data_IF_591498832441
#
_entry.id   IF_591498832441
#
_cell.length_a   1.000
_cell.length_b   1.000
_cell.length_c   1.000
_cell.angle_alpha   90.00
_cell.angle_beta   90.00
_cell.angle_gamma   90.00
#
_symmetry.space_group_name_H-M   'P 1'
#
loop_
_entity.id
_entity.type
_entity.pdbx_description
1 polymer ?
#
# COMPACT_ATOMS: atom_id res chain seq x y z
N UNK A 1 -14.07 -37.74 17.71
CA UNK A 1 -14.01 -37.07 18.98
C UNK A 1 -12.61 -37.29 20.04
N UNK A 2 -12.19 -38.04 20.09
CA UNK A 2 -10.73 -38.02 20.89
C UNK A 2 -9.54 -36.90 20.43
N UNK A 3 -9.76 -37.13 18.67
CA UNK A 3 -8.68 -35.96 17.99
C UNK A 3 -9.20 -34.67 18.34
N UNK A 4 -10.58 -34.23 18.59
CA UNK A 4 -11.01 -33.10 18.77
C UNK A 4 -10.56 -32.51 20.10
N UNK A 5 -10.78 -33.19 21.16
CA UNK A 5 -10.74 -33.12 22.60
C UNK A 5 -8.88 -32.54 22.92
N UNK A 6 -7.93 -33.23 21.81
CA UNK A 6 -6.63 -33.06 21.77
C UNK A 6 -6.27 -31.57 21.51
N UNK A 7 -6.97 -31.06 20.16
CA UNK A 7 -6.73 -30.17 19.32
C UNK A 7 -7.18 -28.96 20.69
N UNK A 8 -8.67 -28.99 21.02
CA UNK A 8 -8.66 -28.20 21.85
C UNK A 8 -7.97 -28.20 23.14
N UNK A 9 -7.70 -28.99 23.75
CA UNK A 9 -6.23 -28.93 24.74
C UNK A 9 -5.15 -28.61 24.53
N UNK A 10 -4.57 -28.56 23.24
CA UNK A 10 -3.55 -27.76 22.73
C UNK A 10 -3.42 -26.53 22.48
N UNK A 11 -4.94 -26.23 21.70
CA UNK A 11 -4.85 -25.09 20.81
C UNK A 11 -5.14 -23.75 22.37
N UNK A 12 -5.66 -24.31 23.11
CA UNK A 12 -5.81 -23.15 24.67
C UNK A 12 -4.57 -23.37 25.99
N UNK A 13 -3.78 -24.31 25.73
CA UNK A 13 -2.08 -23.93 26.06
C UNK A 13 -1.25 -23.06 25.30
N UNK A 14 -0.61 -22.11 26.67
CA UNK A 14 0.30 -21.22 26.27
C UNK A 14 1.44 -22.32 25.15
N UNK A 15 1.78 -23.24 25.25
CA UNK A 15 2.53 -24.05 24.53
C UNK A 15 3.11 -24.02 23.49
N UNK A 16 1.62 -23.31 22.47
CA UNK A 16 2.13 -23.66 21.17
C UNK A 16 2.77 -22.32 20.11
N UNK A 17 3.95 -21.57 20.74
CA UNK A 17 4.39 -20.77 19.84
C UNK A 17 5.41 -21.63 19.24
N UNK A 18 5.68 -23.08 18.94
CA UNK A 18 6.70 -24.06 18.40
C UNK A 18 6.80 -23.61 16.73
N UNK A 19 7.52 -22.66 16.31
CA UNK A 19 7.50 -23.08 14.78
C UNK A 19 6.96 -24.50 13.84
N UNK A 20 6.29 -24.74 13.21
CA UNK A 20 5.75 -26.34 12.79
C UNK A 20 4.24 -26.48 13.01
N UNK A 21 4.09 -26.13 14.63
CA UNK A 21 2.70 -27.06 14.69
C UNK A 21 1.13 -26.07 14.45
N UNK A 22 1.59 -24.76 14.43
CA UNK A 22 0.65 -23.79 13.72
C UNK A 22 0.00 -24.33 12.51
N UNK A 23 0.92 -24.72 11.21
CA UNK A 23 0.30 -25.38 10.50
C UNK A 23 -0.09 -26.49 10.15
N UNK A 24 -0.36 -27.43 11.68
CA UNK A 24 -0.88 -28.71 11.95
C UNK A 24 -2.40 -28.45 12.01
N UNK A 25 -2.33 -26.88 13.42
CA UNK A 25 -3.41 -26.43 13.57
C UNK A 25 -4.31 -26.24 12.44
N UNK A 26 -3.85 -25.31 11.65
CA UNK A 26 -5.14 -24.53 10.74
C UNK A 26 -5.47 -25.91 9.73
N UNK A 27 -5.04 -26.88 9.68
CA UNK A 27 -5.84 -28.00 8.62
C UNK A 27 -6.86 -28.93 9.60
N UNK A 28 -7.17 -28.31 10.98
CA UNK A 28 -8.60 -28.95 11.53
C UNK A 28 -9.18 -27.80 11.76
N UNK A 29 -8.93 -26.65 11.12
CA UNK A 29 -10.14 -25.62 11.53
C UNK A 29 -11.38 -26.04 10.67
N UNK A 30 -11.30 -26.80 9.74
CA UNK A 30 -12.66 -27.27 8.94
C UNK A 30 -13.51 -28.13 9.41
N UNK A 31 -12.76 -29.23 10.28
CA UNK A 31 -13.47 -29.90 11.10
C UNK A 31 -13.82 -29.56 12.43
N UNK A 32 -13.61 -28.40 12.70
CA UNK A 32 -13.64 -27.65 14.48
C UNK A 32 -15.10 -26.82 13.96
N UNK A 33 -15.26 -26.10 12.90
CA UNK A 33 -16.02 -25.40 12.13
C UNK A 33 -17.15 -26.44 11.93
N UNK A 34 -16.92 -27.03 11.77
CA UNK A 34 -18.33 -28.19 11.32
C UNK A 34 -19.08 -29.02 12.32
N UNK A 35 -17.88 -29.63 13.83
CA UNK A 35 -18.59 -29.94 14.88
C UNK A 35 -19.10 -29.14 15.75
N UNK A 36 -18.24 -28.07 16.04
CA UNK A 36 -18.31 -27.34 17.61
C UNK A 36 -19.01 -25.72 16.96
N UNK A 37 -18.79 -25.25 15.58
CA UNK A 37 -18.96 -23.80 15.53
C UNK A 37 -18.06 -23.24 14.73
N UNK A 38 -18.10 -22.27 14.50
CA UNK A 38 -17.86 -21.46 14.03
C UNK A 38 -17.12 -20.40 15.21
N UNK A 39 -18.12 -20.13 16.18
CA UNK A 39 -17.13 -19.21 16.94
C UNK A 39 -16.39 -19.78 18.18
N UNK A 40 -16.35 -20.77 18.19
CA UNK A 40 -14.97 -21.58 18.47
C UNK A 40 -13.82 -21.97 17.75
N UNK A 41 -14.07 -21.96 16.70
CA UNK A 41 -12.69 -22.34 15.38
C UNK A 41 -12.23 -20.66 15.33
N UNK A 42 -13.28 -19.42 16.24
CA UNK A 42 -13.12 -18.26 15.93
C UNK A 42 -11.93 -17.81 16.84
N UNK A 43 -12.71 -18.24 17.94
CA UNK A 43 -11.82 -17.78 19.22
C UNK A 43 -10.53 -18.54 19.21
N UNK A 44 -9.95 -19.88 18.42
CA UNK A 44 -8.46 -20.38 18.41
C UNK A 44 -7.97 -20.04 17.75
N UNK A 45 -8.27 -19.55 16.28
CA UNK A 45 -7.67 -19.17 15.34
C UNK A 45 -8.22 -17.62 14.38
N UNK A 46 -8.90 -17.24 15.48
CA UNK A 46 -9.09 -16.14 14.51
C UNK A 46 -10.39 -15.51 13.52
N UNK A 47 -11.50 -14.85 13.44
CA UNK A 47 -12.17 -14.97 12.50
C UNK A 47 -11.51 -15.43 11.33
N UNK A 48 -12.39 -16.26 10.27
CA UNK A 48 -12.05 -16.51 9.21
C UNK A 48 -12.31 -15.07 8.12
N UNK A 49 -11.43 -14.45 8.04
CA UNK A 49 -11.57 -13.21 6.93
C UNK A 49 -11.63 -13.89 5.42
N UNK A 50 -13.56 -13.55 5.50
CA UNK A 50 -13.61 -13.54 3.95
C UNK A 50 -12.73 -12.86 3.11
N UNK A 51 -11.75 -13.44 2.13
CA UNK A 51 -10.58 -12.86 0.99
C UNK A 51 -11.26 -11.28 0.70
N UNK A 52 -11.02 -10.61 0.50
CA UNK A 52 -11.40 -8.92 -0.05
C UNK A 52 -10.75 -9.26 -1.43
N UNK A 53 -11.73 -9.96 -2.64
CA UNK A 53 -10.55 -9.74 -3.49
C UNK A 53 -10.81 -8.44 -4.43
N UNK A 54 -9.30 -8.65 -5.13
CA UNK A 54 -8.79 -7.57 -6.22
C UNK A 54 -9.47 -7.02 -7.01
N UNK A 55 -10.16 -5.92 -7.28
CA UNK A 55 -11.03 -5.42 -8.55
C UNK A 55 -10.33 -6.20 -9.60
N UNK A 56 -11.15 -5.93 -10.50
CA UNK A 56 -10.47 -5.63 -12.32
C UNK A 56 -9.71 -5.05 -12.46
N UNK A 57 -8.40 -4.87 -12.82
CA UNK A 57 -8.04 -4.32 -13.26
C UNK A 57 -8.44 -3.19 -14.74
N UNK A 58 -8.62 -2.31 -14.45
CA UNK A 58 -9.14 -1.17 -15.04
C UNK A 58 -8.39 -1.14 -16.64
N UNK A 59 -8.45 -1.05 -17.69
CA UNK A 59 -7.70 -0.37 -18.99
C UNK A 59 -7.33 1.26 -18.79
N UNK A 60 -6.20 1.27 -18.60
CA UNK A 60 -5.66 3.01 -18.26
C UNK A 60 -5.34 3.10 -19.81
N UNK A 61 -6.65 3.97 -20.46
CA UNK A 61 -6.15 4.69 -21.52
C UNK A 61 -5.71 6.25 -21.61
N UNK A 62 -4.13 6.37 -21.59
CA UNK A 62 -3.75 7.76 -21.25
C UNK A 62 -3.83 8.24 -22.66
N UNK A 63 -5.07 8.84 -22.86
CA UNK A 63 -4.75 10.06 -24.28
C UNK A 63 -3.86 10.72 -23.30
N UNK A 64 -2.75 11.79 -24.25
CA UNK A 64 -1.97 11.97 -23.00
C UNK A 64 -2.65 14.28 -23.77
N UNK A 65 -3.77 14.13 -24.95
CA UNK A 65 -4.35 15.09 -25.22
C UNK A 65 -5.70 15.48 -24.92
N UNK A 66 -6.14 14.48 -23.64
CA UNK A 66 -7.72 14.41 -23.47
C UNK A 66 -7.82 15.45 -22.16
N UNK A 67 -8.12 16.58 -22.34
CA UNK A 67 -8.99 17.54 -20.97
C UNK A 67 -9.83 16.49 -20.31
N UNK A 68 -10.12 15.49 -20.54
CA UNK A 68 -11.58 15.29 -19.89
C UNK A 68 -10.99 14.91 -18.18
N UNK A 69 -10.17 14.75 -18.32
CA UNK A 69 -9.50 14.67 -16.55
C UNK A 69 -9.53 15.68 -15.80
N UNK A 70 -10.05 17.08 -16.71
CA UNK A 70 -9.84 18.58 -16.17
C UNK A 70 -11.47 18.80 -16.01
N UNK A 71 -12.11 18.46 -17.05
CA UNK A 71 -13.51 18.51 -17.26
C UNK A 71 -14.48 17.74 -16.22
N UNK A 72 -14.16 16.46 -15.58
CA UNK A 72 -14.55 15.43 -14.51
C UNK A 72 -15.28 16.58 -13.12
N UNK A 73 -15.72 16.87 -12.94
CA UNK A 73 -16.46 17.37 -11.36
C UNK A 73 -15.62 16.62 -10.81
N UNK A 74 -14.76 17.23 -9.93
CA UNK A 74 -14.21 16.38 -9.28
C UNK A 74 -15.81 15.94 -7.64
N UNK A 75 -15.86 14.85 -7.99
CA UNK A 75 -16.87 14.72 -6.99
C UNK A 75 -16.71 15.20 -5.52
N UNK A 76 -17.12 16.55 -4.75
CA UNK A 76 -16.43 16.79 -3.97
C UNK A 76 -16.14 15.66 -2.83
N UNK A 77 -15.01 15.97 -2.15
CA UNK A 77 -14.45 15.17 -0.87
C UNK A 77 -15.66 15.17 0.13
N UNK A 78 -15.73 14.18 0.35
CA UNK A 78 -16.99 13.82 1.00
C UNK A 78 -17.11 13.64 2.89
N UNK A 79 -14.92 13.94 3.21
CA UNK A 79 -15.03 13.62 4.30
C UNK A 79 -13.79 14.49 4.65
N UNK A 80 -14.53 15.65 5.62
CA UNK A 80 -13.83 17.28 6.14
C UNK A 80 -13.10 16.86 7.11
N UNK A 81 -11.94 17.31 7.37
CA UNK A 81 -11.07 17.61 7.94
C UNK A 81 -10.95 18.59 9.08
N UNK A 82 -10.60 18.36 11.07
CA UNK A 82 -10.47 19.83 11.11
C UNK A 82 -9.04 20.23 10.82
N UNK A 83 -9.26 21.31 10.81
CA UNK A 83 -8.03 22.36 10.21
C UNK A 83 -6.81 21.80 10.81
N UNK A 84 -6.80 21.92 12.22
CA UNK A 84 -5.59 21.84 13.07
C UNK A 84 -4.59 20.63 12.82
N UNK A 85 -5.86 19.17 13.27
CA UNK A 85 -5.44 18.17 12.79
C UNK A 85 -4.84 17.75 11.36
N UNK A 86 -5.85 18.63 10.07
CA UNK A 86 -5.16 18.18 8.63
C UNK A 86 -3.67 18.87 8.87
N UNK A 87 -3.59 19.92 9.66
CA UNK A 87 -2.12 20.92 8.91
C UNK A 87 -1.06 19.99 10.09
N UNK A 88 -1.26 18.87 11.31
CA UNK A 88 -0.72 18.45 11.61
C UNK A 88 -0.20 16.99 10.96
N UNK A 89 -1.31 16.53 9.90
CA UNK A 89 -1.23 15.64 9.14
C UNK A 89 0.02 15.60 7.78
N UNK A 90 -0.06 17.04 7.47
CA UNK A 90 0.46 17.59 6.22
C UNK A 90 1.70 17.75 6.79
N UNK A 91 2.42 18.00 7.76
CA UNK A 91 3.37 18.06 8.41
C UNK A 91 4.27 16.73 7.67
N UNK A 92 3.79 15.96 8.62
CA UNK A 92 3.96 14.52 8.74
C UNK A 92 3.99 13.83 7.48
N UNK A 93 3.20 14.18 6.83
CA UNK A 93 3.39 13.76 4.77
C UNK A 93 4.57 14.36 4.17
N UNK A 94 4.42 15.44 4.47
CA UNK A 94 5.62 15.84 3.88
C UNK A 94 6.97 15.63 4.24
N UNK A 95 6.91 15.41 5.36
CA UNK A 95 8.08 15.01 5.92
C UNK A 95 8.72 13.46 5.85
N UNK A 96 7.85 12.37 5.99
CA UNK A 96 7.85 11.25 5.57
C UNK A 96 7.97 11.35 4.14
N UNK A 97 7.50 11.83 2.85
CA UNK A 97 7.54 11.84 1.78
C UNK A 97 8.57 11.95 1.72
N UNK A 98 9.90 13.16 1.99
CA UNK A 98 10.70 13.61 1.55
C UNK A 98 12.11 12.40 2.19
N UNK A 99 11.59 12.00 3.29
CA UNK A 99 12.59 10.95 3.40
C UNK A 99 12.35 9.36 3.04
N UNK A 100 11.11 8.93 2.74
CA UNK A 100 10.88 8.09 1.73
C UNK A 100 11.42 8.21 -0.17
N UNK A 101 11.40 9.29 -0.39
CA UNK A 101 11.82 9.78 -2.07
C UNK A 101 12.82 9.94 -2.03
N UNK A 102 13.28 10.82 -1.47
CA UNK A 102 15.06 11.25 -1.43
C UNK A 102 15.83 10.68 -0.81
N UNK A 103 15.96 10.07 0.66
CA UNK A 103 16.23 8.22 1.52
C UNK A 103 17.42 9.98 1.90
N UNK A 104 16.60 11.10 2.35
CA UNK A 104 17.14 12.03 3.35
C UNK A 104 16.33 12.93 4.60
N UNK A 105 16.48 13.42 5.74
CA UNK A 105 15.84 13.64 6.76
C UNK A 105 15.01 15.30 5.79
N UNK A 106 14.00 15.30 6.20
CA UNK A 106 13.79 16.74 5.91
C UNK A 106 13.88 18.00 6.32
N UNK A 107 14.77 19.00 6.19
CA UNK A 107 15.69 20.21 6.47
C UNK A 107 13.96 21.22 6.87
N UNK A 108 14.14 22.33 7.47
CA UNK A 108 12.96 23.50 7.64
C UNK A 108 12.74 23.74 6.47
N UNK A 109 13.53 24.57 5.15
CA UNK A 109 13.59 24.87 4.50
C UNK A 109 12.52 24.19 3.06
N UNK A 110 13.02 22.78 3.30
CA UNK A 110 11.99 21.86 2.09
C UNK A 110 10.64 21.52 3.01
N UNK A 111 10.63 21.17 4.24
CA UNK A 111 9.23 21.27 5.00
C UNK A 111 8.69 22.42 4.60
N UNK A 112 8.97 24.05 4.60
CA UNK A 112 8.23 25.31 4.79
C UNK A 112 7.97 25.18 3.37
N UNK A 113 8.98 24.93 1.97
CA UNK A 113 8.07 25.12 0.95
C UNK A 113 7.39 24.41 0.36
N UNK A 114 7.00 23.17 0.95
CA UNK A 114 6.06 22.19 0.57
C UNK A 114 4.99 22.24 1.83
N UNK A 115 5.37 22.70 2.24
CA UNK A 115 3.90 22.82 2.96
C UNK A 115 3.09 24.15 2.63
N UNK A 116 3.99 25.10 2.18
CA UNK A 116 3.34 26.06 1.74
C UNK A 116 3.08 26.29 0.29
N UNK A 117 3.10 25.04 -0.35
CA UNK A 117 2.35 24.44 -1.96
C UNK A 117 1.30 24.30 -1.42
N UNK A 118 1.29 23.27 -0.17
CA UNK A 118 0.14 22.37 0.13
C UNK A 118 -1.12 23.63 0.26
N UNK A 119 -0.78 25.00 1.71
CA UNK A 119 -1.56 25.77 2.03
C UNK A 119 -1.78 26.28 0.88
N UNK A 120 -1.01 26.69 -0.23
CA UNK A 120 -1.84 27.07 -1.39
C UNK A 120 -2.82 26.18 -2.49
N UNK A 121 -3.55 25.02 -1.64
CA UNK A 121 -4.23 24.33 -2.35
C UNK A 121 -3.61 23.13 -3.32
N UNK A 122 -2.76 22.81 -3.23
CA UNK A 122 -1.79 21.74 -4.42
C UNK A 122 -2.33 20.34 -3.27
N UNK A 123 -2.88 18.99 -3.93
CA UNK A 123 -2.93 18.09 -3.41
C UNK A 123 -1.81 17.40 -3.32
N UNK A 124 -2.05 16.04 -2.53
CA UNK A 124 -0.95 15.68 -1.87
C UNK A 124 -0.12 14.75 -2.88
N UNK A 125 -1.15 14.39 -4.01
CA UNK A 125 -0.42 13.86 -5.14
C UNK A 125 0.64 14.74 -5.96
N UNK A 126 -0.20 16.07 -6.27
CA UNK A 126 0.68 16.76 -6.72
C UNK A 126 1.82 17.23 -6.46
N UNK A 127 1.99 17.72 -4.71
CA UNK A 127 3.49 17.19 -3.60
C UNK A 127 4.44 16.32 -4.33
N UNK A 128 3.71 15.09 -4.33
CA UNK A 128 4.39 14.07 -5.01
C UNK A 128 5.23 13.85 -6.44
N UNK A 129 4.28 14.31 -7.51
CA UNK A 129 4.62 14.69 -8.24
C UNK A 129 5.50 15.61 -8.66
N UNK A 130 5.36 16.76 -8.61
CA UNK A 130 6.46 18.15 -8.40
C UNK A 130 7.63 17.47 -7.58
N UNK A 131 7.93 16.50 -6.57
CA UNK A 131 9.42 15.98 -6.00
C UNK A 131 10.02 15.37 -6.82
N UNK A 132 9.28 14.42 -7.30
CA UNK A 132 10.07 13.21 -8.19
C UNK A 132 10.29 13.88 -9.44
N UNK A 133 9.64 15.24 -10.04
CA UNK A 133 9.95 15.71 -11.42
C UNK A 133 10.81 16.48 -11.27
N UNK A 134 11.22 17.19 -9.82
CA UNK A 134 12.21 18.32 -9.91
C UNK A 134 13.74 17.49 -9.83
N UNK A 135 14.93 18.81 -9.84
CA UNK A 135 16.52 18.22 -10.89
C UNK A 135 16.39 17.63 -9.25
N UNK A 136 16.34 17.80 -8.08
CA UNK A 136 16.84 16.76 -6.79
C UNK A 136 16.73 15.54 -7.42
N UNK A 137 15.68 14.91 -7.87
CA UNK A 137 15.30 13.61 -8.18
C UNK A 137 15.39 13.20 -9.29
N UNK A 138 15.57 14.22 -10.32
CA UNK A 138 16.51 13.48 -11.75
C UNK A 138 17.88 13.64 -11.41
N UNK A 139 18.44 13.56 -10.13
CA UNK A 139 19.94 13.67 -10.14
C UNK A 139 20.07 12.19 -9.18
N UNK A 140 19.14 11.73 -8.74
CA UNK A 140 19.19 10.17 -8.19
C UNK A 140 19.04 9.22 -9.44
N UNK A 141 17.98 9.95 -10.36
CA UNK A 141 17.28 9.11 -11.24
C UNK A 141 18.53 8.57 -12.54
N UNK A 142 19.80 9.63 -12.45
CA UNK A 142 20.94 9.44 -12.98
C UNK A 142 22.33 8.75 -12.25
N UNK A 143 22.09 8.51 -10.88
CA UNK A 143 23.19 7.93 -10.63
C UNK A 143 23.10 6.22 -10.36
N UNK A 144 23.78 6.30 -10.98
CA UNK A 144 24.36 4.05 -11.21
C UNK A 144 24.28 3.32 -9.70
N UNK A 145 22.84 3.47 -10.09
CA UNK A 145 22.12 2.23 -8.86
C UNK A 145 20.78 1.16 -9.57
N UNK A 146 21.39 0.40 -9.66
CA UNK A 146 20.97 -1.21 -10.12
C UNK A 146 19.96 -1.75 -8.84
N UNK A 147 18.53 -2.06 -9.48
CA UNK A 147 17.71 -2.85 -8.90
C UNK A 147 18.61 -4.24 -7.95
N UNK A 148 18.09 -4.23 -6.82
CA UNK A 148 18.37 -5.62 -5.98
C UNK A 148 17.29 -6.53 -6.47
N UNK A 149 17.74 -7.71 -6.56
CA UNK A 149 17.02 -9.01 -6.97
C UNK A 149 15.33 -8.94 -6.13
N UNK A 150 15.87 -8.25 -4.50
CA UNK A 150 14.33 -8.18 -3.85
C UNK A 150 13.23 -7.01 -4.35
N UNK A 151 14.07 -5.80 -5.23
CA UNK A 151 13.20 -4.86 -5.53
C UNK A 151 12.73 -5.34 -6.99
N UNK A 152 13.65 -6.47 -8.06
CA UNK A 152 13.11 -6.94 -8.76
C UNK A 152 12.33 -7.56 -8.81
N UNK A 153 12.17 -8.47 -8.62
CA UNK A 153 10.88 -9.24 -8.15
C UNK A 153 9.65 -8.56 -7.56
N UNK A 154 10.05 -7.93 -6.33
CA UNK A 154 8.80 -7.21 -6.00
C UNK A 154 7.78 -6.23 -7.08
N UNK A 155 9.01 -5.34 -7.78
CA UNK A 155 8.18 -4.63 -9.31
C UNK A 155 7.37 -5.20 -10.18
N UNK A 156 8.12 -6.61 -10.70
CA UNK A 156 7.39 -7.73 -11.74
C UNK A 156 6.02 -8.66 -10.92
N UNK A 157 6.11 -8.80 -9.37
CA UNK A 157 5.14 -9.13 -8.77
C UNK A 157 3.83 -8.06 -8.69
N UNK A 158 4.33 -6.82 -8.28
CA UNK A 158 3.52 -5.51 -8.55
C UNK A 158 2.91 -5.06 -10.10
N UNK A 159 3.85 -4.84 -10.69
CA UNK A 159 2.93 -4.52 -12.04
C UNK A 159 2.41 -5.58 -12.46
N UNK A 160 2.33 -6.92 -12.62
CA UNK A 160 1.52 -7.96 -13.00
C UNK A 160 0.13 -7.78 -12.50
N UNK A 161 0.26 -7.78 -10.88
CA UNK A 161 -0.75 -7.74 -9.78
C UNK A 161 -2.08 -6.53 -9.61
N UNK A 162 -0.84 -5.68 -9.75
CA UNK A 162 -1.97 -4.62 -9.46
C UNK A 162 -2.17 -3.78 -10.17
N UNK A 163 -1.14 -3.61 -11.38
CA UNK A 163 -1.45 -2.38 -12.28
C UNK A 163 -1.58 -3.41 -13.54
N UNK A 164 -1.56 -4.30 -13.65
CA UNK A 164 -2.01 -5.46 -15.43
C UNK A 164 -1.00 -5.23 -15.91
N UNK A 165 0.10 -4.91 -15.61
CA UNK A 165 1.41 -4.86 -17.08
C UNK A 165 2.54 -5.79 -16.53
N UNK A 166 2.99 -6.73 -17.91
CA UNK A 166 3.80 -7.41 -17.72
C UNK A 166 5.13 -6.66 -18.07
N UNK A 167 6.06 -7.02 -16.89
CA UNK A 167 7.46 -6.07 -16.88
C UNK A 167 8.28 -7.32 -17.03
N UNK A 168 9.72 -7.56 -17.72
CA UNK A 168 10.42 -8.23 -17.42
C UNK A 168 11.36 -7.93 -17.23
N UNK A 169 12.19 -9.08 -16.64
CA UNK A 169 13.50 -8.44 -15.64
C UNK A 169 14.80 -7.58 -16.27
N UNK A 170 15.13 -8.08 -17.66
CA UNK A 170 16.37 -7.51 -18.56
C UNK A 170 15.65 -5.87 -19.15
N UNK A 171 14.18 -5.54 -18.29
CA UNK A 171 13.92 -4.17 -18.92
C UNK A 171 14.49 -3.43 -17.41
N UNK A 172 14.44 -3.91 -16.15
CA UNK A 172 14.14 -3.59 -15.50
C UNK A 172 15.66 -3.60 -14.43
N UNK A 173 16.43 -4.50 -15.21
CA UNK A 173 17.98 -4.53 -14.70
C UNK A 173 18.15 -3.67 -15.63
N UNK A 174 17.93 -2.61 -16.79
CA UNK A 174 18.56 -1.68 -16.75
C UNK A 174 17.99 -0.15 -16.92
N UNK A 175 17.25 -0.08 -15.44
CA UNK A 175 16.34 0.95 -15.06
C UNK A 175 17.03 1.36 -13.78
N UNK A 176 17.64 2.78 -13.41
CA UNK A 176 17.79 3.31 -12.09
C UNK A 176 16.50 2.65 -11.12
N UNK A 177 16.79 2.30 -9.72
CA UNK A 177 15.44 2.24 -8.64
C UNK A 177 14.88 3.43 -8.47
N UNK A 178 15.21 4.62 -8.36
CA UNK A 178 14.61 5.48 -8.69
C UNK A 178 13.47 6.05 -9.35
N UNK A 179 13.83 5.95 -10.37
CA UNK A 179 13.02 5.79 -11.73
C UNK A 179 12.15 4.06 -11.64
N UNK A 180 12.61 3.21 -11.22
CA UNK A 180 11.33 1.99 -11.05
C UNK A 180 10.52 2.46 -10.09
N UNK A 181 10.54 3.43 -8.92
CA UNK A 181 10.12 3.92 -7.75
C UNK A 181 8.89 4.42 -8.21
N UNK A 182 9.23 5.19 -9.01
CA UNK A 182 8.45 6.77 -9.52
C UNK A 182 7.58 5.99 -10.61
N UNK A 183 8.42 5.39 -11.55
CA UNK A 183 7.28 4.37 -12.41
C UNK A 183 5.88 3.75 -11.91
N UNK A 184 6.37 2.97 -11.19
CA UNK A 184 5.76 2.11 -10.23
C UNK A 184 4.38 2.75 -9.69
N UNK A 185 5.00 4.08 -9.11
CA UNK A 185 3.78 4.31 -8.31
C UNK A 185 3.07 5.66 -9.15
N UNK A 186 3.40 5.97 -10.49
CA UNK A 186 2.95 6.36 -11.33
C UNK A 186 1.90 5.72 -11.83
N UNK A 187 2.08 4.71 -12.19
CA UNK A 187 1.30 3.75 -12.65
C UNK A 187 0.13 3.07 -11.55
N UNK A 188 0.42 3.08 -10.38
CA UNK A 188 -0.02 3.36 -9.54
C UNK A 188 -1.86 3.82 -9.56
N UNK A 189 -1.41 5.01 -9.13
CA UNK A 189 -1.84 6.34 -9.68
C UNK A 189 -2.85 6.03 -10.60
N UNK A 190 -2.22 5.87 -12.16
CA UNK A 190 -2.83 6.04 -13.33
C UNK A 190 -4.17 5.27 -12.72
N UNK A 191 -4.08 3.54 -12.51
CA UNK A 191 -5.28 2.66 -11.86
C UNK A 191 -6.25 3.01 -11.19
N UNK A 192 -5.95 4.02 -9.82
CA UNK A 192 -6.82 4.43 -8.66
C UNK A 192 -7.62 5.68 -9.49
N UNK A 193 -6.68 6.63 -10.63
CA UNK A 193 -7.32 7.29 -11.32
C UNK A 193 -8.99 6.91 -11.70
N UNK A 194 -8.69 5.89 -12.59
CA UNK A 194 -9.62 5.27 -14.10
C UNK A 194 -11.02 4.73 -12.50
N UNK A 195 -10.15 4.05 -11.69
CA UNK A 195 -11.09 3.73 -10.58
C UNK A 195 -12.66 4.73 -9.70
N UNK A 196 -11.21 5.64 -9.56
CA UNK A 196 -12.31 6.50 -8.97
C UNK A 196 -13.05 7.62 -9.60
N UNK A 197 -12.88 7.51 -11.36
CA UNK A 197 -13.64 8.02 -11.99
C UNK A 197 -15.14 7.01 -12.74
N UNK A 198 -14.76 5.65 -12.43
CA UNK A 198 -16.07 4.62 -12.87
C UNK A 198 -16.62 4.14 -11.54
N UNK A 199 -15.68 3.29 -10.70
CA UNK A 199 -16.15 2.63 -9.47
C UNK A 199 -15.07 2.98 -8.02
N UNK A 200 -15.79 3.87 -7.46
CA UNK A 200 -14.91 4.59 -6.15
C UNK A 200 -15.04 3.32 -5.23
N UNK A 201 -15.40 2.36 -5.35
CA UNK A 201 -15.92 1.28 -4.19
C UNK A 201 -14.20 -0.15 -4.82
N UNK A 202 -14.17 -0.03 -6.17
CA UNK A 202 -13.38 -1.08 -6.55
C UNK A 202 -11.90 0.18 -6.27
N UNK A 203 -11.71 1.38 -6.07
CA UNK A 203 -10.68 2.26 -5.57
C UNK A 203 -10.56 1.17 -3.83
N UNK A 204 -11.71 1.32 -3.25
CA UNK A 204 -11.07 1.20 -1.80
C UNK A 204 -10.85 -0.57 -1.71
N UNK A 205 -11.72 -1.52 -2.37
CA UNK A 205 -10.92 -2.76 -2.74
C UNK A 205 -9.48 -2.60 -3.12
N UNK A 206 -8.99 -2.17 -4.45
CA UNK A 206 -7.88 -2.21 -4.51
C UNK A 206 -7.05 -2.13 -3.46
N UNK A 207 -7.26 -0.73 -3.03
CA UNK A 207 -6.32 -0.49 -1.42
C UNK A 207 -6.21 -1.23 -0.42
N UNK A 208 -7.56 -1.66 0.09
CA UNK A 208 -7.60 -3.16 0.98
C UNK A 208 -6.91 -4.10 0.67
N UNK A 209 -6.66 -5.01 -0.96
CA UNK A 209 -6.17 -5.96 -0.92
C UNK A 209 -4.27 -5.42 -0.86
N UNK A 210 -3.85 -4.55 -1.55
CA UNK A 210 -3.10 -3.96 -1.75
C UNK A 210 -2.14 -3.77 -0.66
N UNK A 211 -2.41 -3.03 0.66
CA UNK A 211 -2.37 -2.81 1.94
C UNK A 211 -2.07 -3.89 3.39
N UNK A 212 -2.77 -4.78 2.79
CA UNK A 212 -2.86 -5.80 3.34
C UNK A 212 -1.91 -6.99 2.93
N UNK A 213 -2.09 -7.10 1.66
CA UNK A 213 -0.86 -7.83 1.17
C UNK A 213 0.48 -7.64 1.42
N UNK A 214 0.97 -6.63 1.16
CA UNK A 214 1.99 -5.54 1.86
C UNK A 214 2.23 -5.78 3.08
N UNK A 215 1.40 -5.47 3.87
CA UNK A 215 1.38 -6.11 5.70
C UNK A 215 2.13 -7.64 5.53
N UNK A 216 1.18 -8.05 5.09
CA UNK A 216 1.33 -9.71 5.05
C UNK A 216 2.76 -10.57 4.48
N UNK A 217 3.12 -9.44 3.23
CA UNK A 217 4.55 -10.09 2.53
C UNK A 217 5.64 -9.63 2.81
N UNK A 218 5.60 -7.98 3.85
CA UNK A 218 6.67 -7.48 4.28
C UNK A 218 6.40 -7.02 5.20
N UNK A 219 7.02 -7.61 6.17
CA UNK A 219 7.17 -7.04 7.83
C UNK A 219 7.92 -5.59 8.22
N UNK A 220 7.70 -5.07 7.28
CA UNK A 220 8.49 -3.84 7.40
C UNK A 220 8.19 -2.58 7.91
N UNK A 221 6.96 -3.01 8.38
CA UNK A 221 5.71 -1.44 9.20
C UNK A 221 6.00 -1.27 10.32
N UNK A 222 6.12 -0.12 10.71
CA UNK A 222 6.28 -0.30 12.17
C UNK A 222 5.30 0.61 12.84
N UNK A 223 4.20 0.95 12.37
CA UNK A 223 2.89 1.46 12.87
C UNK A 223 1.93 0.77 12.82
N UNK A 224 0.77 0.38 13.76
CA UNK A 224 -0.48 -0.54 13.78
C UNK A 224 -1.17 -0.40 12.52
N UNK A 225 -1.19 0.86 11.61
CA UNK A 225 -2.16 0.45 10.65
C UNK A 225 -1.39 0.16 9.40
N UNK A 226 -0.12 0.35 8.75
CA UNK A 226 0.22 -0.52 7.68
C UNK A 226 0.91 -1.84 8.18
N UNK A 227 1.12 -2.34 9.64
CA UNK A 227 1.24 -4.23 9.85
C UNK A 227 0.14 -4.61 10.04
N UNK A 228 -1.06 -3.90 9.87
CA UNK A 228 -2.35 -4.89 10.05
C UNK A 228 -2.25 -5.33 8.74
N UNK A 229 -3.09 -6.32 8.48
CA UNK A 229 -2.81 -7.96 7.55
C UNK A 229 -3.70 -7.64 7.16
N UNK A 230 -5.31 -7.63 7.33
CA UNK A 230 -6.24 -7.50 7.45
C UNK A 230 -6.92 -6.08 5.61
N UNK A 231 -6.84 -6.84 5.04
CA UNK A 231 -7.66 -6.34 3.73
C UNK A 231 -9.05 -5.32 4.03
N UNK A 232 -10.00 -5.61 5.10
CA UNK A 232 -11.43 -5.03 5.05
C UNK A 232 -11.10 -4.24 6.24
N UNK A 233 -10.03 -4.22 6.81
CA UNK A 233 -9.27 -2.58 8.32
C UNK A 233 -8.90 -1.84 7.09
N UNK A 234 -7.90 -2.40 6.00
CA UNK A 234 -7.52 -1.42 5.38
C UNK A 234 -8.86 -0.50 4.08
N UNK A 235 -9.58 -1.01 4.02
CA UNK A 235 -10.99 -0.67 3.23
C UNK A 235 -11.46 0.25 4.09
N UNK A 236 -12.08 -0.39 5.22
CA UNK A 236 -12.76 0.58 6.56
C UNK A 236 -11.56 1.85 6.39
N UNK A 237 -11.02 1.61 6.23
CA UNK A 237 -9.59 3.08 6.87
C UNK A 237 -10.05 3.92 5.61
N UNK A 238 -9.90 3.15 4.60
CA UNK A 238 -9.83 4.18 3.57
C UNK A 238 -10.94 5.59 2.93
N UNK A 239 -11.98 4.18 3.76
CA UNK A 239 -13.38 4.91 3.27
C UNK A 239 -13.61 5.98 4.31
N UNK A 240 -12.48 6.32 5.34
CA UNK A 240 -13.01 7.15 6.54
C UNK A 240 -12.45 8.04 6.59
N UNK A 241 -11.21 8.34 5.37
CA UNK A 241 -10.62 9.31 5.42
C UNK A 241 -10.72 10.15 3.62
N UNK A 242 -9.48 11.64 3.49
CA UNK A 242 -9.98 12.11 2.37
C UNK A 242 -9.14 10.97 1.04
N UNK A 243 -9.53 11.42 0.25
CA UNK A 243 -8.97 10.42 -1.48
C UNK A 243 -7.56 10.59 -1.28
N UNK A 244 -6.95 11.79 -1.03
CA UNK A 244 -5.43 12.27 -1.12
C UNK A 244 -4.65 11.71 0.42
N UNK A 245 -5.32 11.13 1.18
CA UNK A 245 -4.77 10.72 2.02
C UNK A 245 -4.26 9.26 1.94
N UNK A 246 -5.61 8.39 1.45
CA UNK A 246 -5.25 7.47 0.84
C UNK A 246 -3.81 7.14 -0.50
N UNK A 247 -4.02 8.25 -1.02
CA UNK A 247 -3.34 8.19 -2.51
C UNK A 247 -1.89 8.55 -1.54
N UNK A 248 -1.89 9.27 -0.85
CA UNK A 248 -0.60 9.84 0.18
C UNK A 248 0.15 8.60 0.83
N UNK A 249 -0.36 8.00 1.41
CA UNK A 249 -0.50 6.30 1.78
C UNK A 249 -0.12 5.18 1.20
N UNK A 250 -0.41 5.44 -0.05
CA UNK A 250 0.31 3.98 -1.72
C UNK A 250 1.36 4.78 -1.86
N UNK A 251 1.79 5.89 -2.05
CA UNK A 251 2.79 6.74 -2.67
C UNK A 251 3.92 6.60 -1.21
N UNK A 252 3.87 6.44 -0.13
CA UNK A 252 4.83 6.46 0.90
C UNK A 252 4.94 4.89 0.60
N UNK A 253 4.05 4.40 0.89
CA UNK A 253 3.85 2.18 0.90
C UNK A 253 5.12 1.63 0.34
N UNK A 254 4.72 2.56 -1.13
CA UNK A 254 5.76 2.12 -2.60
C UNK A 254 7.32 2.12 -2.12
N UNK A 255 7.39 3.73 -1.99
CA UNK A 255 8.48 4.29 -1.81
C UNK A 255 9.67 3.34 -0.59
N UNK A 256 8.71 3.51 0.58
CA UNK A 256 9.30 2.75 2.08
C UNK A 256 9.55 1.67 1.46
N UNK A 257 9.03 0.93 1.20
CA UNK A 257 9.11 -0.81 0.79
C UNK A 257 10.30 -0.78 -0.70
N UNK A 258 10.46 -0.17 -1.36
CA UNK A 258 11.64 -0.05 -2.02
C UNK A 258 12.49 0.08 -1.58
N UNK A 259 12.66 0.91 -0.65
CA UNK A 259 13.88 1.57 0.24
C UNK A 259 14.50 0.19 0.94
N UNK A 260 13.14 -0.57 1.19
CA UNK A 260 13.59 -1.44 2.61
C UNK A 260 14.26 -2.91 1.99
N UNK A 261 13.29 -2.71 0.44
CA UNK A 261 14.04 -3.82 -0.63
C UNK A 261 15.20 -4.00 -1.25
N UNK A 262 15.91 -2.69 -1.22
CA UNK A 262 17.14 -2.27 -1.92
C UNK A 262 18.00 -2.73 -1.05
N UNK A 263 18.05 -2.52 -0.10
CA UNK A 263 18.75 -2.63 1.71
C UNK A 263 19.30 -4.00 1.48
N UNK A 264 17.89 -4.75 1.41
CA UNK A 264 18.02 -6.39 0.99
C UNK A 264 18.56 -7.12 0.22
N UNK A 265 19.75 -6.86 0.32
CA UNK A 265 20.42 -7.95 -1.01
C UNK A 265 20.10 -9.66 -1.01
#
# INVERSE_FOLDING_TARGET
MKVIILALAIGMSPVCHAAGFADKLVSLRPMIEKYLGADVASKIWGVKEEELLLPAIPKVVNDVTSTEIYERKAKEETVKIDPAKKQQYDIAFVSELIEQTREVKANRNELAKWMGTLNQGATREGIYRAMVLDSYYARLENYDSQLSKSAEAFSIYFMKRFVGKEVTKEKLSKINIYSVKRIVTERSLDVIDVYLSTDRESFYDWYGVFSGEMAKKYPVWKNKLRSNTSAKMHKKWAKRVPIQFVKSEIIIKLHKLFNTLQKRN
#
